data_IF_927564271613
#
_entry.id   IF_927564271613
#
_cell.length_a   1.000
_cell.length_b   1.000
_cell.length_c   1.000
_cell.angle_alpha   90.00
_cell.angle_beta   90.00
_cell.angle_gamma   90.00
#
_symmetry.space_group_name_H-M   'P 1'
#
loop_
_entity.id
_entity.type
_entity.pdbx_description
1 polymer ?
#
# COMPACT_ATOMS: atom_id res chain seq x y z
N UNK A 1 -0.81 0.40 -35.88
CA UNK A 1 0.35 1.23 -34.67
C UNK A 1 -0.31 1.69 -33.49
N UNK A 2 -1.38 0.55 -32.85
CA UNK A 2 -1.97 1.24 -31.86
C UNK A 2 -1.53 0.74 -30.43
N UNK A 3 -0.77 -0.30 -30.10
CA UNK A 3 -0.52 -0.97 -29.04
C UNK A 3 0.39 -0.26 -27.77
N UNK A 4 1.03 0.50 -28.51
CA UNK A 4 2.07 1.36 -27.49
C UNK A 4 1.30 2.81 -26.73
N UNK A 5 0.40 3.33 -27.40
CA UNK A 5 -0.57 4.46 -26.74
C UNK A 5 -1.52 3.58 -25.59
N UNK A 6 -1.73 2.29 -26.06
CA UNK A 6 -2.56 1.59 -25.05
C UNK A 6 -1.98 1.27 -23.56
N UNK A 7 -0.72 1.02 -23.78
CA UNK A 7 0.34 0.15 -22.98
C UNK A 7 0.11 1.93 -21.97
N UNK A 8 0.70 3.25 -22.33
CA UNK A 8 0.71 3.97 -22.00
C UNK A 8 -0.26 4.36 -20.65
N UNK A 9 -1.93 4.58 -21.64
CA UNK A 9 -2.83 4.88 -21.02
C UNK A 9 -3.46 3.80 -20.00
N UNK A 10 -3.44 2.73 -20.14
CA UNK A 10 -3.32 2.03 -19.34
C UNK A 10 -2.21 2.02 -17.83
N UNK A 11 -1.42 2.39 -17.95
CA UNK A 11 -0.11 2.28 -17.09
C UNK A 11 -0.67 4.15 -16.43
N UNK A 12 -0.99 4.89 -16.94
CA UNK A 12 -1.13 6.21 -16.55
C UNK A 12 -2.70 5.66 -15.65
N UNK A 13 -3.58 4.99 -16.32
CA UNK A 13 -4.63 5.05 -15.68
C UNK A 13 -4.81 4.30 -14.33
N UNK A 14 -3.84 3.14 -14.64
CA UNK A 14 -3.77 2.23 -13.05
C UNK A 14 -2.96 2.96 -11.88
N UNK A 15 -1.41 3.70 -12.85
CA UNK A 15 -0.76 3.88 -11.53
C UNK A 15 -0.89 5.64 -10.79
N UNK A 16 -1.43 6.42 -11.56
CA UNK A 16 -2.27 7.82 -11.27
C UNK A 16 -3.20 7.06 -9.64
N UNK A 17 -3.93 6.74 -9.66
CA UNK A 17 -4.86 6.31 -8.68
C UNK A 17 -3.79 5.89 -7.84
N UNK A 18 -3.27 4.77 -7.92
CA UNK A 18 -2.86 4.11 -6.67
C UNK A 18 -1.50 5.28 -6.49
N UNK A 19 -0.61 5.68 -6.90
CA UNK A 19 0.47 6.45 -6.37
C UNK A 19 -0.29 7.64 -5.68
N UNK A 20 -1.30 8.32 -5.93
CA UNK A 20 -2.14 9.22 -5.18
C UNK A 20 -2.71 9.27 -4.18
N UNK A 21 -3.51 7.80 -3.55
CA UNK A 21 -4.82 7.78 -2.83
C UNK A 21 -3.80 7.67 -1.53
N UNK A 22 -4.31 8.45 -0.75
CA UNK A 22 -3.50 8.59 0.53
C UNK A 22 -3.61 7.46 1.65
N UNK A 23 -2.46 6.59 1.18
CA UNK A 23 -2.20 5.56 2.31
C UNK A 23 -1.15 5.62 3.16
N UNK A 24 -1.00 4.46 4.00
CA UNK A 24 0.36 4.17 4.62
C UNK A 24 1.51 4.93 4.19
N UNK A 25 1.89 4.27 3.40
CA UNK A 25 2.95 4.05 2.68
C UNK A 25 3.35 6.00 1.75
N UNK A 26 2.31 6.12 1.40
CA UNK A 26 2.47 7.82 1.10
C UNK A 26 2.64 8.84 2.01
N UNK A 27 1.53 8.90 3.02
CA UNK A 27 1.78 9.54 4.28
C UNK A 27 3.37 9.30 5.19
N UNK A 28 4.22 8.18 5.12
CA UNK A 28 4.96 7.84 5.58
C UNK A 28 5.92 8.26 4.86
N UNK A 29 6.34 8.96 2.95
CA UNK A 29 6.96 9.27 2.12
C UNK A 29 6.92 10.71 2.63
N UNK A 30 5.53 10.97 2.65
CA UNK A 30 5.75 12.53 2.74
C UNK A 30 5.64 13.22 4.25
N UNK A 31 5.79 12.23 5.75
CA UNK A 31 6.34 12.49 6.40
C UNK A 31 8.04 12.35 6.70
N UNK A 32 8.55 11.89 5.75
CA UNK A 32 9.54 11.39 5.99
C UNK A 32 10.49 12.90 5.21
N UNK A 33 9.66 13.29 4.11
CA UNK A 33 10.49 14.20 2.74
C UNK A 33 9.93 15.29 4.07
N UNK A 34 9.30 15.54 4.88
CA UNK A 34 8.88 17.21 5.57
C UNK A 34 9.82 16.83 6.64
N UNK A 35 10.13 15.81 7.16
CA UNK A 35 11.25 15.52 8.89
C UNK A 35 12.48 15.82 8.41
N UNK A 36 12.74 14.76 7.34
CA UNK A 36 14.45 14.32 7.24
C UNK A 36 15.12 14.39 5.58
N UNK A 37 13.86 15.52 5.36
CA UNK A 37 14.08 15.93 3.68
C UNK A 37 14.32 15.07 2.72
N UNK A 38 14.25 15.61 1.16
CA UNK A 38 13.73 15.22 0.00
C UNK A 38 14.55 13.47 -0.44
N UNK A 39 16.33 13.91 0.26
CA UNK A 39 16.43 12.63 0.15
C UNK A 39 16.07 11.17 1.35
N UNK A 40 15.44 11.22 2.57
CA UNK A 40 15.15 10.78 3.11
C UNK A 40 13.89 10.33 2.47
N UNK A 41 12.78 10.90 1.98
CA UNK A 41 11.59 10.77 1.23
C UNK A 41 11.92 9.68 -0.05
N UNK A 42 12.41 10.46 -0.71
CA UNK A 42 13.13 9.26 -1.78
C UNK A 42 13.71 7.84 -1.69
N UNK A 43 14.13 7.59 -0.74
CA UNK A 43 14.28 5.99 0.22
C UNK A 43 13.31 5.64 0.30
N UNK A 44 12.66 6.28 1.04
CA UNK A 44 11.18 5.33 1.61
C UNK A 44 10.15 5.16 -0.10
N UNK A 45 10.37 6.14 -0.73
CA UNK A 45 9.60 6.15 -2.39
C UNK A 45 10.03 4.85 -2.58
N UNK A 46 11.41 4.49 -2.77
CA UNK A 46 11.99 3.36 -3.78
C UNK A 46 11.76 1.62 -2.78
N UNK A 47 11.34 1.87 -1.68
CA UNK A 47 11.68 0.89 -1.09
C UNK A 47 10.68 -0.19 -1.43
N UNK A 48 9.17 -0.05 -1.27
CA UNK A 48 8.65 -0.80 -2.02
C UNK A 48 8.62 -1.41 -3.51
N UNK A 49 9.49 -0.84 -4.40
CA UNK A 49 10.12 -0.70 -5.67
C UNK A 49 10.86 -2.29 -5.92
N UNK A 50 11.55 -2.18 -4.62
CA UNK A 50 12.68 -3.73 -4.35
C UNK A 50 11.79 -4.29 -3.62
N UNK A 51 10.91 -4.01 -2.78
CA UNK A 51 10.35 -5.25 -2.14
C UNK A 51 9.40 -5.72 -3.44
N UNK A 52 8.53 -5.30 -3.61
CA UNK A 52 7.19 -5.53 -4.32
C UNK A 52 7.38 -6.11 -5.88
N UNK A 53 8.53 -5.67 -6.52
CA UNK A 53 8.71 -6.70 -7.53
C UNK A 53 9.30 -8.32 -7.73
N UNK A 54 9.73 -8.56 -6.82
CA UNK A 54 10.33 -9.34 -6.30
C UNK A 54 8.96 -10.22 -6.25
N UNK A 55 8.01 -9.91 -4.94
CA UNK A 55 6.78 -10.44 -4.45
C UNK A 55 5.60 -10.67 -5.51
N UNK A 56 5.69 -9.71 -6.79
CA UNK A 56 4.65 -9.69 -7.66
C UNK A 56 5.19 -11.03 -8.48
N UNK A 57 6.47 -10.72 -9.03
CA UNK A 57 7.44 -12.03 -9.49
C UNK A 57 6.89 -13.45 -9.24
N UNK A 58 7.25 -13.50 -8.10
CA UNK A 58 6.71 -14.76 -7.30
C UNK A 58 5.37 -15.13 -7.42
N UNK A 59 4.49 -14.19 -7.23
CA UNK A 59 2.67 -14.28 -7.27
C UNK A 59 2.15 -14.74 -8.35
N UNK A 60 2.73 -13.78 -9.35
CA UNK A 60 2.93 -14.35 -10.83
C UNK A 60 2.90 -15.47 -11.02
N UNK A 61 4.20 -15.79 -10.83
CA UNK A 61 4.54 -17.12 -11.29
C UNK A 61 3.98 -18.33 -10.89
N UNK A 62 3.77 -18.34 -9.31
CA UNK A 62 2.55 -19.36 -8.65
C UNK A 62 0.88 -19.07 -9.21
N UNK A 63 0.94 -18.21 -9.29
CA UNK A 63 -0.92 -17.98 -9.99
C UNK A 63 -1.07 -18.54 -11.68
N UNK A 64 0.51 -18.48 -12.30
CA UNK A 64 0.21 -19.17 -13.39
C UNK A 64 -0.05 -20.31 -13.33
N UNK A 65 0.77 -21.09 -12.68
CA UNK A 65 0.64 -22.74 -12.79
C UNK A 65 -0.74 -23.02 -11.79
N UNK A 66 -1.40 -22.35 -11.16
CA UNK A 66 -2.01 -22.29 -10.41
C UNK A 66 -3.77 -22.10 -10.90
N UNK A 67 -3.70 -21.48 -11.82
CA UNK A 67 -4.68 -20.92 -13.08
C UNK A 67 -4.76 -21.80 -13.57
N UNK A 68 -4.53 -23.02 -14.04
CA UNK A 68 -4.60 -24.31 -14.72
C UNK A 68 -6.02 -25.05 -13.95
N UNK A 69 -6.22 -24.99 -12.33
CA UNK A 69 -7.18 -25.51 -11.16
C UNK A 69 -8.04 -24.38 -11.20
N UNK A 70 -9.11 -23.94 -11.98
CA UNK A 70 -10.15 -22.73 -11.78
C UNK A 70 -10.90 -23.08 -10.25
N UNK A 71 -10.83 -24.28 -9.44
CA UNK A 71 -11.36 -23.67 -8.29
C UNK A 71 -10.61 -23.26 -7.68
N UNK A 72 -9.28 -23.34 -7.92
CA UNK A 72 -8.16 -22.84 -6.41
C UNK A 72 -7.89 -21.68 -6.47
N UNK A 73 -8.03 -20.63 -7.70
CA UNK A 73 -8.61 -19.51 -7.82
C UNK A 73 -9.45 -18.82 -7.60
N UNK A 74 -10.87 -19.66 -7.74
CA UNK A 74 -12.30 -18.92 -7.09
C UNK A 74 -11.82 -19.04 -5.82
N UNK A 75 -11.18 -20.04 -5.34
CA UNK A 75 -11.33 -20.17 -3.14
C UNK A 75 -10.49 -18.86 -2.92
N UNK A 76 -9.73 -18.79 -3.87
CA UNK A 76 -8.55 -17.38 -3.49
C UNK A 76 -9.07 -16.07 -3.76
N UNK A 77 -10.31 -16.13 -4.76
CA UNK A 77 -11.06 -14.70 -5.10
C UNK A 77 -11.97 -14.54 -3.62
N UNK A 78 -12.63 -15.69 -3.41
CA UNK A 78 -13.96 -15.72 -2.67
C UNK A 78 -13.22 -15.29 -0.76
N UNK A 79 -12.07 -16.04 -0.62
CA UNK A 79 -11.51 -15.96 0.59
C UNK A 79 -10.96 -14.27 0.84
N UNK A 80 -10.20 -13.68 -0.64
CA UNK A 80 -9.61 -12.11 -0.66
C UNK A 80 -10.70 -11.41 -0.59
N UNK A 81 -12.21 -11.73 -1.12
CA UNK A 81 -13.54 -10.59 -1.04
C UNK A 81 -13.65 -10.91 0.49
N UNK A 82 -13.70 -11.56 1.11
CA UNK A 82 -14.50 -11.73 2.39
C UNK A 82 -13.67 -11.04 3.21
N UNK A 83 -12.39 -11.15 2.99
CA UNK A 83 -11.69 -10.28 4.16
C UNK A 83 -11.46 -8.52 3.45
N UNK A 84 -11.32 -8.75 1.58
CA UNK A 84 -11.58 -7.03 1.82
C UNK A 84 -13.26 -6.72 2.71
N UNK A 85 -14.19 -6.98 2.48
CA UNK A 85 -15.33 -6.50 3.49
C UNK A 85 -14.93 -6.71 4.77
N UNK A 86 -14.36 -7.83 5.42
CA UNK A 86 -13.78 -6.96 6.80
C UNK A 86 -12.94 -6.42 6.85
N UNK A 87 -12.20 -5.93 6.44
CA UNK A 87 -11.38 -4.76 6.58
C UNK A 87 -12.23 -3.48 6.31
N UNK A 88 -13.25 -3.56 5.56
CA UNK A 88 -14.02 -2.18 5.14
C UNK A 88 -14.76 -2.03 6.43
N UNK A 89 -15.54 -3.06 7.07
CA UNK A 89 -16.32 -3.10 8.39
C UNK A 89 -15.02 -2.36 9.48
N UNK A 90 -14.32 -2.64 9.56
CA UNK A 90 -13.11 -2.33 11.03
C UNK A 90 -12.88 -0.89 10.01
N UNK A 91 -12.70 -0.47 8.97
CA UNK A 91 -12.06 0.79 8.95
C UNK A 91 -13.27 2.09 9.24
N UNK A 92 -14.32 1.24 9.47
CA UNK A 92 -15.85 2.33 9.96
C UNK A 92 -15.58 2.53 11.37
N UNK A 93 -14.47 1.84 12.03
CA UNK A 93 -14.54 1.99 13.24
C UNK A 93 -12.84 2.43 13.48
N UNK A 94 -12.88 3.45 13.42
CA UNK A 94 -11.78 4.66 13.81
C UNK A 94 -11.93 4.92 14.91
N UNK A 95 -11.12 3.53 15.60
CA UNK A 95 -10.54 4.20 17.31
C UNK A 95 -9.11 5.11 16.95
N UNK A 96 -9.61 6.22 17.56
CA UNK A 96 -8.99 7.38 17.25
C UNK A 96 -7.37 6.96 18.48
N UNK A 97 -6.28 6.42 18.44
CA UNK A 97 -5.64 6.73 19.87
C UNK A 97 -5.35 7.73 20.34
N UNK A 98 -6.61 7.20 21.81
CA UNK A 98 -6.23 8.30 22.63
C UNK A 98 -4.48 8.21 23.25
N UNK A 99 -3.95 9.73 22.90
CA UNK A 99 -2.85 9.81 23.72
C UNK A 99 -3.11 10.40 24.79
N UNK A 100 -3.16 9.12 25.75
CA UNK A 100 -3.51 8.81 27.17
C UNK A 100 -1.82 8.77 28.07
N UNK A 101 -1.16 9.74 27.59
CA UNK A 101 -0.33 10.41 27.97
C UNK A 101 0.28 11.60 28.22
N UNK A 102 -0.02 12.26 29.44
CA UNK A 102 -0.47 13.55 29.30
C UNK A 102 1.36 14.16 29.37
N UNK A 103 1.68 14.95 28.81
CA UNK A 103 3.24 15.52 28.61
C UNK A 103 3.60 16.39 30.23
N UNK A 104 4.39 15.35 30.79
CA UNK A 104 4.93 15.70 31.98
C UNK A 104 6.02 16.69 32.13
N UNK A 105 5.69 17.91 31.08
CA UNK A 105 6.53 18.90 31.07
C UNK A 105 7.14 20.17 31.63
N UNK A 106 5.57 20.03 32.99
CA UNK A 106 5.80 20.85 33.49
C UNK A 106 6.33 21.07 34.90
N UNK A 107 7.10 19.57 35.37
CA UNK A 107 7.52 19.40 36.65
C UNK A 107 9.11 19.61 36.06
N UNK A 108 10.01 20.06 35.02
CA UNK A 108 11.12 20.15 34.96
C UNK A 108 12.02 21.50 34.97
N UNK A 109 10.99 22.54 35.31
CA UNK A 109 11.28 23.77 35.97
C UNK A 109 11.36 24.16 37.30
N UNK A 110 12.79 23.23 38.12
CA UNK A 110 12.96 23.69 39.17
C UNK A 110 14.32 23.40 39.22
#
# INVERSE_FOLDING_TARGET
MEPHLALLVKGIALGLPAGLLPGPLLTLVVSEAVRHGRRAGMRVAVAPLFSDAPIVAVTVLMLVQLAAFHGVLGGISLTGSLFLCYLAYRSFSVEIPADDEPPRSLLKGI
#
